data_IF_196345536896
#
_entry.id   IF_196345536896
#
_cell.length_a   1.000
_cell.length_b   1.000
_cell.length_c   1.000
_cell.angle_alpha   90.00
_cell.angle_beta   90.00
_cell.angle_gamma   90.00
#
_symmetry.space_group_name_H-M   'P 1'
#
loop_
_entity.id
_entity.type
_entity.pdbx_description
1 polymer ?
#
# COMPACT_ATOMS: atom_id res chain seq x y z
N UNK A 1 -110.47 -31.55 37.47
CA UNK A 1 -110.51 -30.70 36.64
C UNK A 1 -109.10 -29.89 36.32
N UNK A 2 -108.43 -29.43 34.51
CA UNK A 2 -107.06 -29.19 34.27
C UNK A 2 -106.44 -28.30 35.48
N UNK A 3 -104.72 -28.61 35.30
CA UNK A 3 -104.63 -27.06 34.31
C UNK A 3 -102.99 -26.99 34.54
N UNK A 4 -102.06 -27.38 32.79
CA UNK A 4 -100.94 -26.29 32.46
C UNK A 4 -99.82 -26.28 33.20
N UNK A 5 -98.60 -26.92 33.06
CA UNK A 5 -97.43 -26.29 32.44
C UNK A 5 -97.37 -24.76 32.55
N UNK A 6 -96.49 -23.93 32.67
CA UNK A 6 -94.95 -23.96 32.21
C UNK A 6 -93.83 -24.00 32.17
N UNK A 7 -92.74 -23.82 31.06
CA UNK A 7 -91.53 -23.12 30.79
C UNK A 7 -90.97 -21.65 31.20
N UNK A 8 -90.11 -21.46 31.46
CA UNK A 8 -89.18 -20.17 31.19
C UNK A 8 -87.80 -20.09 30.77
N UNK A 9 -86.80 -20.57 29.86
CA UNK A 9 -85.96 -19.50 29.08
C UNK A 9 -85.05 -18.43 29.63
N UNK A 10 -84.10 -18.04 29.64
CA UNK A 10 -83.02 -17.37 29.67
C UNK A 10 -82.13 -17.63 29.00
N UNK A 11 -81.62 -15.81 28.00
CA UNK A 11 -80.81 -16.03 26.78
C UNK A 11 -79.39 -16.60 27.00
N UNK A 12 -78.84 -16.69 25.58
CA UNK A 12 -77.68 -16.98 25.23
C UNK A 12 -76.38 -15.93 25.58
N UNK A 13 -75.03 -16.28 26.10
CA UNK A 13 -74.18 -15.47 25.19
C UNK A 13 -72.57 -16.72 24.46
N UNK A 14 -72.27 -16.11 23.79
CA UNK A 14 -71.21 -17.24 23.24
C UNK A 14 -69.72 -16.54 23.33
N UNK A 15 -69.12 -17.04 23.86
CA UNK A 15 -68.04 -16.46 24.37
C UNK A 15 -66.63 -17.08 22.81
N UNK A 16 -66.48 -15.13 22.18
CA UNK A 16 -65.47 -15.76 21.21
C UNK A 16 -64.03 -15.94 21.74
N UNK A 17 -63.46 -17.15 21.49
CA UNK A 17 -61.99 -17.12 21.43
C UNK A 17 -61.24 -16.24 20.47
N UNK A 18 -60.83 -15.35 20.71
CA UNK A 18 -59.79 -14.33 19.96
C UNK A 18 -58.04 -15.22 20.06
N UNK A 19 -58.04 -15.58 18.94
CA UNK A 19 -56.59 -16.82 19.05
C UNK A 19 -55.41 -15.35 18.08
N UNK A 20 -55.23 -14.64 19.27
CA UNK A 20 -53.61 -14.31 19.43
C UNK A 20 -52.88 -15.01 18.60
N UNK A 21 -52.97 -14.37 17.21
CA UNK A 21 -51.63 -14.60 16.45
C UNK A 21 -50.27 -14.01 17.03
N UNK A 22 -49.72 -14.83 17.42
CA UNK A 22 -48.45 -14.55 17.70
C UNK A 22 -47.66 -14.33 16.94
N UNK A 23 -47.10 -13.38 15.83
CA UNK A 23 -46.47 -12.64 14.89
C UNK A 23 -44.96 -12.85 15.83
N UNK A 24 -44.44 -13.58 15.00
CA UNK A 24 -42.63 -13.63 15.14
C UNK A 24 -42.06 -13.06 14.45
N UNK A 25 -41.70 -11.90 15.52
CA UNK A 25 -40.74 -10.93 14.53
C UNK A 25 -39.88 -11.43 14.31
N UNK A 26 -39.17 -11.88 12.96
CA UNK A 26 -38.31 -12.31 12.60
C UNK A 26 -37.33 -11.36 12.51
N UNK A 27 -36.34 -11.57 13.37
CA UNK A 27 -35.63 -10.64 12.86
C UNK A 27 -34.70 -10.46 12.21
N UNK A 28 -34.81 -9.55 11.02
CA UNK A 28 -33.63 -9.73 9.89
C UNK A 28 -32.35 -10.25 10.36
N UNK A 29 -31.80 -11.13 10.33
CA UNK A 29 -30.50 -11.71 10.40
C UNK A 29 -29.36 -10.62 9.54
N UNK A 30 -28.88 -9.80 9.63
CA UNK A 30 -27.45 -8.75 8.64
C UNK A 30 -26.87 -9.97 8.40
N UNK A 31 -26.67 -10.14 7.34
CA UNK A 31 -25.76 -10.50 6.09
C UNK A 31 -25.14 -10.26 5.27
N UNK A 32 -23.47 -10.03 6.17
CA UNK A 32 -22.55 -9.59 5.31
C UNK A 32 -22.37 -10.11 3.66
N UNK A 33 -21.75 -9.10 3.02
CA UNK A 33 -21.29 -8.90 1.77
C UNK A 33 -20.34 -10.03 1.81
N UNK A 34 -19.72 -10.73 0.73
CA UNK A 34 -18.42 -11.33 0.73
C UNK A 34 -17.02 -10.38 1.11
N UNK A 35 -16.12 -11.20 1.67
CA UNK A 35 -14.89 -10.72 1.89
C UNK A 35 -13.70 -11.15 1.35
N UNK A 36 -12.89 -10.27 0.57
CA UNK A 36 -11.85 -11.00 -0.20
C UNK A 36 -10.38 -11.07 0.70
N UNK A 37 -9.88 -12.21 0.79
CA UNK A 37 -8.57 -11.93 1.46
C UNK A 37 -7.45 -13.03 0.67
N UNK A 38 -6.38 -12.44 0.57
CA UNK A 38 -5.06 -12.65 -0.27
C UNK A 38 -4.68 -13.88 0.14
N UNK A 39 -4.39 -15.41 -0.40
CA UNK A 39 -3.86 -16.22 0.79
C UNK A 39 -2.28 -16.17 0.47
N UNK A 40 -2.15 -16.78 2.51
CA UNK A 40 -0.39 -17.01 2.10
C UNK A 40 0.04 -15.72 2.06
N UNK A 41 -1.01 -14.29 2.05
CA UNK A 41 0.10 -12.95 2.26
C UNK A 41 -0.09 -13.02 3.63
N UNK A 42 1.63 -12.77 4.30
CA UNK A 42 1.45 -11.98 5.77
C UNK A 42 1.54 -10.52 5.44
N UNK A 43 0.77 -9.65 6.10
CA UNK A 43 0.92 -8.41 6.26
C UNK A 43 0.70 -7.71 4.75
N UNK A 44 0.26 -8.31 3.70
CA UNK A 44 -0.01 -8.08 2.08
C UNK A 44 1.38 -8.09 1.63
N UNK A 45 2.14 -8.95 1.82
CA UNK A 45 3.38 -9.55 1.06
C UNK A 45 3.58 -11.10 0.83
N UNK A 46 3.85 -11.32 -0.22
CA UNK A 46 3.80 -12.68 -0.84
C UNK A 46 4.94 -13.05 -0.78
N UNK A 47 5.75 -14.38 -0.69
CA UNK A 47 7.01 -15.11 -0.87
C UNK A 47 7.62 -15.46 -1.96
N UNK A 48 6.45 -16.06 -2.86
CA UNK A 48 7.09 -16.71 -3.79
C UNK A 48 6.00 -16.31 -5.41
N UNK A 49 7.13 -15.11 -5.76
CA UNK A 49 6.45 -14.99 -7.42
C UNK A 49 6.10 -15.60 -8.46
N UNK A 50 6.65 -16.92 -8.32
CA UNK A 50 6.11 -18.25 -9.22
C UNK A 50 4.90 -18.84 -8.93
N UNK A 51 4.75 -18.72 -7.47
CA UNK A 51 3.19 -19.86 -7.13
C UNK A 51 2.11 -18.59 -7.20
N UNK A 52 1.13 -19.24 -8.05
CA UNK A 52 -0.14 -19.07 -8.46
C UNK A 52 -0.79 -17.98 -7.24
N UNK A 53 -1.32 -16.72 -7.69
CA UNK A 53 -2.07 -15.97 -6.77
C UNK A 53 -3.50 -16.72 -5.79
N UNK A 54 -3.71 -16.37 -4.88
CA UNK A 54 -4.85 -17.29 -4.61
C UNK A 54 -5.77 -16.36 -3.85
N UNK A 55 -6.82 -15.99 -4.25
CA UNK A 55 -8.01 -15.14 -3.28
C UNK A 55 -8.66 -15.71 -3.12
N UNK A 56 -9.11 -15.74 -1.15
CA UNK A 56 -10.13 -16.76 -0.98
C UNK A 56 -11.09 -15.56 -0.47
N UNK A 57 -12.24 -15.96 -0.87
CA UNK A 57 -13.48 -14.92 -0.43
C UNK A 57 -14.45 -16.00 1.01
N UNK A 58 -15.10 -14.85 2.01
CA UNK A 58 -15.56 -15.46 3.37
C UNK A 58 -16.89 -16.34 3.04
N UNK A 59 -17.19 -16.39 1.64
CA UNK A 59 -18.96 -17.03 1.26
C UNK A 59 -18.43 -17.16 -0.12
N UNK A 60 -19.42 -18.32 -0.49
CA UNK A 60 -19.30 -18.53 -2.21
C UNK A 60 -19.75 -17.37 -2.96
N UNK A 61 -19.08 -17.01 -3.93
CA UNK A 61 -19.73 -16.07 -4.79
C UNK A 61 -20.26 -16.60 -5.58
N UNK A 62 -21.26 -15.42 -6.74
CA UNK A 62 -21.37 -15.40 -7.93
C UNK A 62 -20.60 -15.41 -8.96
N UNK A 63 -20.31 -16.17 -9.48
CA UNK A 63 -19.14 -16.31 -10.61
C UNK A 63 -19.20 -15.00 -11.93
N UNK A 64 -20.82 -14.79 -11.94
CA UNK A 64 -21.74 -13.79 -13.32
C UNK A 64 -20.79 -12.07 -12.19
N UNK A 65 -20.67 -11.75 -11.53
CA UNK A 65 -20.63 -11.04 -10.54
C UNK A 65 -19.29 -10.60 -10.43
N UNK A 66 -18.11 -11.54 -10.74
CA UNK A 66 -16.97 -11.45 -9.85
C UNK A 66 -16.33 -11.19 -11.39
N UNK A 67 -15.78 -9.42 -10.82
CA UNK A 67 -14.69 -8.80 -11.55
C UNK A 67 -13.73 -8.41 -10.98
N UNK A 68 -12.31 -8.78 -10.90
CA UNK A 68 -11.40 -8.58 -10.58
C UNK A 68 -10.12 -8.01 -11.48
N UNK A 69 -9.38 -7.10 -10.77
CA UNK A 69 -8.09 -6.59 -11.83
C UNK A 69 -6.98 -6.58 -10.55
N UNK A 70 -6.24 -7.12 -11.19
CA UNK A 70 -4.51 -6.26 -10.62
C UNK A 70 -3.91 -5.37 -11.10
N UNK A 71 -3.44 -4.51 -10.25
CA UNK A 71 -3.08 -3.09 -10.98
C UNK A 71 -1.89 -2.87 -10.58
N UNK A 72 -0.64 -2.10 -11.06
CA UNK A 72 0.12 -1.59 -9.66
C UNK A 72 -0.85 -0.39 -9.06
N UNK A 73 -0.24 -0.08 -8.12
CA UNK A 73 -0.75 1.03 -7.12
C UNK A 73 -0.24 1.88 -7.60
N UNK A 74 -0.28 2.95 -8.13
CA UNK A 74 -0.30 4.30 -8.67
C UNK A 74 -1.22 5.09 -8.22
N UNK A 75 -1.44 6.00 -7.09
CA UNK A 75 -1.91 6.68 -6.49
C UNK A 75 -1.27 8.49 -6.76
N UNK A 76 -2.67 9.09 -6.89
CA UNK A 76 -2.32 10.99 -6.55
C UNK A 76 -2.47 10.93 -5.07
N UNK A 77 -2.17 12.33 -4.92
CA UNK A 77 -2.45 13.00 -4.10
C UNK A 77 -3.63 12.34 -2.70
N UNK A 78 -4.67 12.78 -3.33
CA UNK A 78 -5.90 12.49 -2.85
C UNK A 78 -5.66 10.67 -2.30
N UNK A 79 -5.56 9.79 -3.01
CA UNK A 79 -5.19 8.09 -2.87
C UNK A 79 -6.16 7.75 -4.12
N UNK A 80 -6.75 7.74 -5.11
CA UNK A 80 -7.27 8.00 -5.88
C UNK A 80 -6.14 6.88 -7.01
N UNK A 81 -6.85 5.90 -7.79
CA UNK A 81 -6.32 5.06 -9.22
C UNK A 81 -6.43 5.83 -9.96
N UNK A 82 -5.88 5.84 -10.99
CA UNK A 82 -6.18 6.62 -12.34
C UNK A 82 -7.59 6.46 -12.80
N UNK A 83 -8.15 5.86 -12.71
CA UNK A 83 -9.51 5.78 -13.35
C UNK A 83 -10.51 6.51 -12.46
N UNK A 84 -10.01 6.82 -11.07
CA UNK A 84 -10.43 8.03 -10.19
C UNK A 84 -10.57 8.73 -10.02
N UNK A 85 -9.74 9.42 -10.82
CA UNK A 85 -9.12 11.07 -10.78
C UNK A 85 -9.50 12.00 -11.64
N UNK A 86 -10.71 11.72 -12.09
CA UNK A 86 -11.80 12.16 -13.22
C UNK A 86 -11.21 12.65 -14.43
N UNK A 87 -10.54 12.33 -14.60
CA UNK A 87 -10.03 12.65 -16.43
C UNK A 87 -10.06 11.55 -17.08
N UNK A 88 -11.04 12.08 -18.43
CA UNK A 88 -11.29 10.60 -18.70
C UNK A 88 -10.44 10.33 -20.41
N UNK A 89 -9.35 10.17 -19.74
CA UNK A 89 -7.92 9.65 -20.41
C UNK A 89 -6.99 9.00 -19.89
N UNK A 90 -7.35 8.67 -17.70
CA UNK A 90 -6.22 7.94 -16.68
C UNK A 90 -7.16 6.70 -16.75
N UNK A 91 -6.91 5.59 -17.69
CA UNK A 91 -7.75 3.97 -17.41
C UNK A 91 -6.91 3.46 -16.71
N UNK A 92 -7.36 2.45 -15.69
CA UNK A 92 -6.30 1.14 -15.22
C UNK A 92 -5.95 0.25 -16.58
N UNK A 93 -4.55 0.15 -15.88
CA UNK A 93 -3.67 -0.54 -17.02
C UNK A 93 -3.60 -2.29 -15.89
N UNK A 94 -4.62 -2.81 -15.68
CA UNK A 94 -4.44 -4.24 -15.12
C UNK A 94 -3.50 -5.05 -15.91
N UNK A 95 -2.32 -5.86 -15.22
CA UNK A 95 -1.59 -6.62 -14.91
C UNK A 95 -2.50 -7.87 -15.40
N UNK A 96 -3.04 -8.12 -14.86
CA UNK A 96 -3.80 -8.94 -14.85
C UNK A 96 -5.75 -8.88 -14.64
N UNK A 97 -6.75 -9.34 -15.27
CA UNK A 97 -8.15 -8.92 -15.12
C UNK A 97 -9.13 -10.04 -15.31
N UNK A 98 -9.82 -10.11 -14.74
CA UNK A 98 -10.93 -11.58 -14.75
C UNK A 98 -12.05 -10.78 -14.74
N UNK A 99 -13.29 -11.85 -15.19
CA UNK A 99 -14.84 -11.42 -15.40
C UNK A 99 -14.86 -12.98 -15.93
N UNK A 100 -16.35 -13.35 -15.90
CA UNK A 100 -17.03 -15.00 -16.03
C UNK A 100 -16.64 -14.79 -17.65
N UNK A 101 -16.65 -13.53 -18.43
CA UNK A 101 -16.50 -14.12 -20.05
C UNK A 101 -15.13 -14.00 -20.41
N UNK A 102 -14.32 -13.02 -19.83
CA UNK A 102 -12.71 -12.92 -20.58
C UNK A 102 -11.67 -13.03 -19.29
N UNK A 103 -11.07 -13.23 -19.13
CA UNK A 103 -9.54 -13.54 -18.46
C UNK A 103 -8.50 -12.47 -19.34
N UNK A 104 -7.58 -11.30 -19.07
CA UNK A 104 -6.59 -11.51 -19.54
C UNK A 104 -5.59 -11.34 -19.01
N UNK A 105 -4.13 -11.32 -18.99
CA UNK A 105 -2.82 -11.32 -18.20
C UNK A 105 -2.60 -12.88 -17.67
N UNK A 106 -2.97 -13.61 -17.71
CA UNK A 106 -3.21 -15.00 -17.37
C UNK A 106 -4.00 -15.74 -17.47
N UNK A 107 -3.83 -17.11 -16.63
CA UNK A 107 -5.03 -17.75 -16.57
C UNK A 107 -5.53 -18.00 -14.40
N UNK A 108 -6.74 -18.26 -14.97
CA UNK A 108 -7.93 -18.01 -13.34
C UNK A 108 -8.64 -19.07 -13.68
N UNK A 109 -8.93 -19.84 -12.34
CA UNK A 109 -9.72 -20.83 -11.83
C UNK A 109 -10.52 -20.65 -10.64
N UNK A 110 -12.00 -20.97 -10.91
CA UNK A 110 -12.72 -20.29 -9.40
C UNK A 110 -12.93 -21.88 -8.65
N UNK A 111 -12.49 -22.07 -7.97
CA UNK A 111 -12.87 -23.44 -7.12
C UNK A 111 -14.07 -23.97 -7.28
N UNK A 112 -14.60 -25.65 -7.31
CA UNK A 112 -15.50 -25.56 -7.28
C UNK A 112 -16.52 -25.27 -6.38
N UNK A 113 -16.40 -24.73 -4.80
CA UNK A 113 -16.78 -24.31 -3.82
C UNK A 113 -17.72 -22.71 -3.98
N UNK A 114 -17.42 -22.07 -5.28
CA UNK A 114 -16.90 -20.61 -5.69
C UNK A 114 -16.47 -19.88 -4.11
N UNK A 115 -15.47 -20.82 -3.47
CA UNK A 115 -14.69 -19.85 -2.29
C UNK A 115 -13.33 -19.31 -3.15
N UNK A 116 -12.92 -19.76 -3.96
CA UNK A 116 -11.89 -19.30 -3.98
C UNK A 116 -11.36 -19.28 -5.22
N UNK A 117 -10.88 -17.61 -6.09
CA UNK A 117 -10.28 -17.42 -7.59
C UNK A 117 -8.59 -17.80 -7.45
N UNK A 118 -8.45 -18.82 -8.18
CA UNK A 118 -6.68 -19.32 -8.61
C UNK A 118 -6.27 -18.90 -9.93
N UNK A 119 -5.45 -17.39 -9.98
CA UNK A 119 -4.61 -16.52 -10.80
C UNK A 119 -3.65 -17.06 -11.14
N UNK A 120 -3.09 -17.48 -12.04
CA UNK A 120 -1.67 -18.18 -12.45
C UNK A 120 -1.42 -16.70 -13.84
N UNK A 121 -0.58 -15.82 -13.44
CA UNK A 121 0.15 -14.91 -14.25
C UNK A 121 0.78 -15.30 -15.64
N UNK A 122 0.45 -15.37 -16.62
CA UNK A 122 1.18 -15.09 -18.37
C UNK A 122 2.72 -14.56 -17.66
N UNK A 123 3.18 -13.54 -16.78
CA UNK A 123 4.35 -13.35 -16.65
C UNK A 123 4.11 -13.26 -15.44
N UNK A 124 5.49 -13.62 -14.34
CA UNK A 124 5.38 -13.24 -13.31
C UNK A 124 5.09 -11.65 -12.69
N UNK A 125 4.36 -10.88 -11.69
CA UNK A 125 4.06 -10.40 -11.27
C UNK A 125 5.40 -8.42 -11.26
N UNK A 126 5.55 -7.59 -10.99
CA UNK A 126 6.51 -7.07 -10.39
C UNK A 126 6.90 -7.24 -9.24
N UNK A 127 7.62 -7.60 -8.80
CA UNK A 127 8.66 -7.87 -7.22
C UNK A 127 8.94 -6.09 -6.48
N UNK A 128 8.66 -6.45 -5.58
CA UNK A 128 8.87 -5.01 -4.82
C UNK A 128 8.28 -3.73 -5.01
N UNK A 129 7.01 -3.83 -6.25
CA UNK A 129 6.15 -3.40 -6.65
C UNK A 129 4.94 -3.46 -5.48
N UNK A 130 4.19 -2.27 -5.42
CA UNK A 130 2.84 -2.39 -4.49
C UNK A 130 1.75 -2.57 -5.36
N UNK A 131 1.04 -3.87 -5.77
CA UNK A 131 0.26 -4.30 -6.45
C UNK A 131 -1.13 -3.69 -5.42
N UNK A 132 -2.63 -3.51 -6.25
CA UNK A 132 -3.60 -3.39 -5.94
C UNK A 132 -4.22 -4.48 -6.46
N UNK A 133 -5.27 -5.33 -5.99
CA UNK A 133 -6.26 -5.98 -6.39
C UNK A 133 -7.49 -5.08 -5.93
N UNK A 134 -7.82 -4.79 -6.87
CA UNK A 134 -9.19 -3.95 -7.35
C UNK A 134 -10.41 -5.30 -7.64
N UNK A 135 -11.21 -5.31 -6.49
CA UNK A 135 -12.85 -5.96 -6.84
C UNK A 135 -13.89 -4.74 -7.07
N UNK A 136 -14.60 -4.80 -8.12
CA UNK A 136 -15.47 -4.14 -8.54
C UNK A 136 -16.57 -4.07 -7.48
N UNK A 137 -17.55 -3.11 -7.63
CA UNK A 137 -18.55 -3.08 -6.89
C UNK A 137 -19.15 -3.87 -7.64
N UNK A 138 -20.59 -4.44 -6.86
CA UNK A 138 -21.54 -5.80 -7.41
C UNK A 138 -21.71 -6.95 -6.75
N UNK A 139 -20.21 -7.59 -6.03
CA UNK A 139 -19.65 -9.11 -5.95
C UNK A 139 -20.61 -9.58 -5.18
N UNK A 140 -20.99 -10.62 -5.58
CA UNK A 140 -22.33 -10.63 -4.86
C UNK A 140 -22.34 -12.35 -4.30
N UNK A 141 -23.17 -12.86 -3.28
CA UNK A 141 -23.02 -13.90 -2.54
C UNK A 141 -24.03 -14.84 -3.49
N UNK A 142 -24.09 -16.41 -3.55
CA UNK A 142 -24.97 -16.92 -4.30
C UNK A 142 -26.78 -16.65 -4.09
N UNK A 143 -26.95 -16.23 -2.74
CA UNK A 143 -27.92 -15.59 -1.82
C UNK A 143 -28.30 -13.72 -2.60
N UNK A 144 -27.46 -13.26 -3.38
CA UNK A 144 -27.87 -12.01 -3.78
C UNK A 144 -27.38 -11.05 -2.97
N UNK A 145 -26.53 -11.20 -1.86
CA UNK A 145 -26.11 -10.08 -0.69
C UNK A 145 -24.90 -9.47 -2.20
N UNK A 146 -24.27 -8.63 -1.78
CA UNK A 146 -23.60 -7.66 -2.81
C UNK A 146 -22.62 -6.90 -2.42
N UNK A 147 -21.70 -6.69 -2.74
CA UNK A 147 -20.68 -5.35 -2.17
C UNK A 147 -21.48 -3.86 -2.85
N UNK A 148 -21.48 -3.01 -1.93
CA UNK A 148 -21.43 -1.55 -2.91
C UNK A 148 -20.72 -0.77 -3.08
N UNK A 149 -19.40 -0.92 -2.38
CA UNK A 149 -18.04 -0.28 -3.15
C UNK A 149 -17.53 -0.80 -3.29
N UNK A 150 -16.33 -0.30 -4.61
CA UNK A 150 -14.90 -0.93 -4.38
C UNK A 150 -13.98 -1.31 -3.52
N UNK A 151 -13.53 -2.58 -3.88
CA UNK A 151 -12.54 -3.23 -2.90
C UNK A 151 -11.46 -3.10 -3.31
N UNK A 152 -10.18 -2.41 -2.71
CA UNK A 152 -8.65 -2.68 -2.77
C UNK A 152 -7.91 -3.23 -1.78
N UNK A 153 -7.36 -4.01 -2.77
CA UNK A 153 -6.77 -5.02 -1.58
C UNK A 153 -4.92 -4.65 -1.83
N UNK A 154 -4.43 -4.31 -1.12
CA UNK A 154 -2.80 -3.73 -1.27
C UNK A 154 -1.91 -5.22 -1.20
N UNK A 155 -1.13 -5.88 -2.01
CA UNK A 155 -0.50 -6.83 -1.98
C UNK A 155 1.01 -6.13 -2.75
N UNK A 156 2.34 -7.08 -2.04
CA UNK A 156 3.49 -7.04 -3.03
C UNK A 156 4.26 -8.82 -2.69
N UNK A 157 5.02 -8.48 -4.06
CA UNK A 157 6.41 -10.27 -3.53
C UNK A 157 7.04 -9.33 -2.75
N UNK A 158 7.73 -10.02 -1.76
CA UNK A 158 9.15 -9.89 -1.37
C UNK A 158 9.61 -10.55 -2.02
N UNK A 159 11.19 -9.35 -1.79
CA UNK A 159 12.21 -10.29 -2.95
C UNK A 159 13.19 -10.73 -2.11
N UNK A 160 13.39 -12.17 -2.26
CA UNK A 160 14.45 -12.90 -2.04
C UNK A 160 16.22 -13.18 -2.75
N UNK A 161 16.91 -11.46 -2.90
CA UNK A 161 17.78 -11.76 -3.51
C UNK A 161 18.79 -12.93 -3.52
N UNK A 162 19.66 -13.32 -4.23
CA UNK A 162 20.52 -14.23 -4.24
C UNK A 162 21.78 -13.30 -4.12
N UNK A 163 22.17 -12.20 -4.06
CA UNK A 163 23.55 -11.76 -4.65
C UNK A 163 24.30 -11.87 -5.83
N UNK A 164 23.70 -12.82 -6.28
CA UNK A 164 24.23 -13.10 -7.51
C UNK A 164 24.40 -12.89 -8.53
N UNK A 165 23.49 -11.49 -9.06
CA UNK A 165 23.21 -10.67 -9.82
C UNK A 165 22.94 -9.35 -9.99
N UNK A 166 23.80 -8.52 -10.56
CA UNK A 166 23.46 -7.02 -10.19
C UNK A 166 22.62 -5.91 -10.99
N UNK A 167 22.77 -4.98 -11.09
CA UNK A 167 21.96 -4.17 -11.88
C UNK A 167 22.38 -3.26 -13.07
N UNK A 168 21.38 -3.10 -14.18
CA UNK A 168 22.15 -2.07 -15.22
C UNK A 168 21.13 -1.16 -15.56
N UNK A 169 19.51 -1.11 -14.69
CA UNK A 169 18.98 -0.59 -14.53
C UNK A 169 18.93 0.58 -13.55
N UNK A 170 19.31 0.93 -12.61
CA UNK A 170 19.75 1.52 -10.88
C UNK A 170 20.96 1.62 -11.09
N UNK A 171 21.33 3.08 -11.34
CA UNK A 171 23.03 3.86 -11.35
C UNK A 171 23.11 3.82 -9.72
N UNK A 172 24.39 4.13 -9.65
CA UNK A 172 25.05 4.92 -8.52
C UNK A 172 24.41 6.54 -8.19
N UNK A 173 23.96 6.99 -7.67
CA UNK A 173 23.89 8.67 -7.40
C UNK A 173 23.24 8.84 -5.92
N UNK A 174 22.57 9.95 -6.07
CA UNK A 174 21.84 10.69 -5.22
C UNK A 174 20.40 10.21 -5.15
N UNK A 175 19.56 10.00 -4.09
CA UNK A 175 18.37 9.56 -4.45
C UNK A 175 17.52 10.47 -3.62
N UNK A 176 16.19 10.79 -3.92
CA UNK A 176 15.04 11.53 -3.31
C UNK A 176 14.26 10.71 -2.51
N UNK A 177 13.76 10.22 -2.03
CA UNK A 177 12.98 8.96 -0.85
C UNK A 177 11.76 9.88 -0.11
N UNK A 178 10.20 8.93 -0.25
CA UNK A 178 9.31 9.30 0.37
C UNK A 178 8.56 8.10 1.13
N UNK A 179 8.85 7.92 2.26
CA UNK A 179 8.50 6.73 3.16
C UNK A 179 6.48 6.91 3.93
N UNK A 180 6.04 6.73 3.32
CA UNK A 180 4.54 7.23 3.96
C UNK A 180 4.18 5.58 4.79
N UNK A 181 5.03 5.95 5.50
CA UNK A 181 3.67 5.21 7.46
C UNK A 181 2.39 5.12 6.85
N UNK A 182 1.36 3.90 7.12
CA UNK A 182 0.17 4.19 7.05
C UNK A 182 0.01 3.52 8.43
N UNK A 183 0.53 2.51 8.69
CA UNK A 183 0.02 1.90 10.29
C UNK A 183 1.50 2.36 11.24
N UNK A 184 1.43 2.37 12.03
CA UNK A 184 0.42 2.53 12.82
C UNK A 184 -0.30 3.92 13.43
N UNK A 185 0.20 5.12 13.01
CA UNK A 185 0.40 6.46 13.32
C UNK A 185 0.50 6.60 11.58
N UNK A 186 -0.29 7.20 10.92
CA UNK A 186 0.46 8.21 9.38
C UNK A 186 1.25 9.15 9.59
N UNK A 187 1.92 8.80 8.96
CA UNK A 187 3.53 10.01 8.93
C UNK A 187 3.87 9.51 7.55
N UNK A 188 5.13 11.15 6.76
CA UNK A 188 5.42 10.69 5.69
C UNK A 188 6.93 10.89 6.29
N UNK A 189 8.18 10.29 6.32
CA UNK A 189 9.50 10.53 5.97
C UNK A 189 9.93 11.00 5.29
N UNK A 190 10.36 12.10 4.39
CA UNK A 190 11.23 12.47 3.65
C UNK A 190 13.03 12.68 3.68
N UNK A 191 13.51 11.81 2.99
CA UNK A 191 14.87 11.37 2.78
C UNK A 191 15.78 11.71 1.54
N UNK A 192 16.82 12.36 1.90
CA UNK A 192 18.46 12.73 1.09
C UNK A 192 18.91 11.30 0.78
N UNK A 193 19.03 10.26 0.56
CA UNK A 193 20.07 9.09 0.45
C UNK A 193 21.19 9.52 -0.76
N UNK A 194 22.03 8.79 -0.33
CA UNK A 194 23.21 7.98 -1.48
C UNK A 194 23.40 6.64 -1.96
N UNK A 195 23.20 6.22 -2.54
CA UNK A 195 23.07 4.99 -2.86
C UNK A 195 24.41 4.42 -3.81
N UNK A 196 25.26 3.53 -3.13
CA UNK A 196 26.19 3.42 -3.97
C UNK A 196 25.92 1.39 -3.93
N UNK A 197 25.69 0.92 -5.31
CA UNK A 197 25.47 -0.21 -5.92
C UNK A 197 26.58 -0.81 -6.70
N UNK A 198 26.94 -2.13 -6.12
CA UNK A 198 28.22 -3.01 -6.95
C UNK A 198 27.21 -3.49 -8.42
N UNK A 199 27.12 -2.87 -9.69
CA UNK A 199 26.72 -3.72 -10.97
C UNK A 199 26.77 -4.80 -10.91
N UNK A 200 27.78 -5.85 -10.54
CA UNK A 200 27.71 -7.46 -10.76
C UNK A 200 27.34 -8.15 -10.11
N UNK A 201 27.95 -8.23 -8.73
CA UNK A 201 26.39 -8.69 -7.42
C UNK A 201 25.45 -8.49 -6.81
N UNK A 202 25.01 -6.68 -6.86
CA UNK A 202 23.45 -6.35 -6.95
C UNK A 202 24.00 -5.79 -5.49
N UNK A 203 25.04 -5.98 -4.23
CA UNK A 203 25.43 -5.82 -3.41
C UNK A 203 24.48 -3.79 -3.10
N UNK A 204 24.01 -3.36 -2.27
CA UNK A 204 23.16 -2.43 -1.95
C UNK A 204 23.99 -1.17 -0.61
N UNK A 205 24.77 -0.68 -0.64
CA UNK A 205 24.99 0.32 0.06
C UNK A 205 24.41 1.27 0.52
N UNK A 206 23.63 2.10 1.33
CA UNK A 206 22.57 3.59 1.39
C UNK A 206 22.51 3.82 2.20
N UNK A 207 23.16 5.40 2.23
CA UNK A 207 22.66 6.35 3.91
C UNK A 207 21.57 7.19 3.00
N UNK A 208 20.47 7.60 4.27
CA UNK A 208 19.69 8.03 3.81
C UNK A 208 19.18 8.57 5.63
N UNK A 209 19.45 10.04 4.39
CA UNK A 209 19.02 11.77 5.82
C UNK A 209 18.23 12.08 5.76
N UNK A 210 17.01 12.77 6.86
CA UNK A 210 16.27 13.61 6.81
C UNK A 210 16.18 14.63 5.66
N UNK A 211 15.15 14.87 5.28
CA UNK A 211 15.20 16.35 4.46
C UNK A 211 13.92 16.98 4.80
N UNK A 212 14.87 17.97 5.28
CA UNK A 212 14.12 19.16 5.88
C UNK A 212 13.73 20.41 4.53
N UNK A 213 12.73 20.70 4.31
CA UNK A 213 12.92 22.27 3.90
C UNK A 213 13.38 23.30 3.40
N UNK A 214 13.71 23.37 2.34
CA UNK A 214 14.92 24.49 2.20
C UNK A 214 15.05 25.89 2.78
N UNK A 215 15.35 26.18 3.26
CA UNK A 215 15.57 27.62 3.99
C UNK A 215 15.66 28.65 3.29
N UNK A 216 16.82 28.22 2.55
CA UNK A 216 17.27 29.21 1.26
C UNK A 216 16.71 29.43 0.39
N UNK A 217 15.58 28.74 -0.05
CA UNK A 217 14.48 28.48 -1.44
C UNK A 217 14.22 29.89 -0.93
N UNK A 218 13.63 30.96 -2.12
CA UNK A 218 12.67 32.20 -2.12
C UNK A 218 11.58 31.91 -3.49
N UNK A 219 10.34 32.09 -2.84
CA UNK A 219 9.52 32.37 -3.49
C UNK A 219 9.26 33.66 -4.55
N UNK A 220 8.44 33.70 -5.32
CA UNK A 220 8.28 34.82 -5.76
C UNK A 220 8.02 36.19 -5.11
N UNK A 221 6.42 36.10 -3.71
CA UNK A 221 6.32 36.48 -2.55
C UNK A 221 7.16 36.05 -2.15
N UNK A 222 7.33 37.22 -1.22
CA UNK A 222 8.25 37.01 -0.25
C UNK A 222 7.20 36.02 1.41
N UNK A 223 7.84 34.82 1.87
CA UNK A 223 7.31 34.08 2.85
C UNK A 223 7.56 34.94 4.04
N UNK A 224 6.45 34.64 5.34
CA UNK A 224 6.77 34.88 6.36
C UNK A 224 7.93 34.10 7.02
N UNK A 225 8.29 34.19 8.09
CA UNK A 225 9.59 34.24 8.64
C UNK A 225 9.39 32.38 9.32
N UNK A 226 8.01 32.25 9.68
CA UNK A 226 7.67 31.04 9.97
C UNK A 226 6.92 29.92 8.88
N UNK A 227 7.61 30.27 7.75
CA UNK A 227 6.65 29.47 6.43
C UNK A 227 7.98 29.79 5.68
N UNK A 228 8.09 28.50 5.11
CA UNK A 228 9.18 28.06 3.97
C UNK A 228 8.39 28.07 2.32
N UNK A 229 9.28 28.08 1.75
CA UNK A 229 8.98 28.61 -0.04
C UNK A 229 8.55 26.88 -0.33
N UNK A 230 7.64 26.67 -1.61
CA UNK A 230 7.60 25.26 -2.18
C UNK A 230 7.45 25.71 -3.13
N UNK A 231 8.30 25.63 -4.41
CA UNK A 231 8.34 25.99 -5.71
C UNK A 231 7.42 24.69 -6.71
N UNK A 232 7.30 23.74 -6.41
CA UNK A 232 6.71 22.80 -7.17
C UNK A 232 5.91 22.22 -6.54
N UNK A 233 4.09 21.76 -7.01
CA UNK A 233 4.30 21.92 -8.69
C UNK A 233 4.11 22.92 -8.90
N UNK A 234 3.56 24.43 -7.76
CA UNK A 234 3.65 26.28 -8.14
C UNK A 234 3.72 26.70 -6.91
N UNK A 235 4.53 27.57 -6.73
CA UNK A 235 4.76 28.27 -6.04
C UNK A 235 4.24 28.89 -5.02
N UNK A 236 4.41 28.41 -3.93
CA UNK A 236 3.88 28.79 -2.34
C UNK A 236 4.60 28.98 -1.54
N UNK A 237 4.21 29.31 0.29
CA UNK A 237 4.50 29.79 1.34
C UNK A 237 3.75 28.43 1.79
N UNK A 238 4.45 27.40 2.35
CA UNK A 238 3.77 26.29 2.97
C UNK A 238 4.31 26.21 4.54
N UNK A 239 3.78 25.67 5.76
CA UNK A 239 4.36 25.34 6.85
C UNK A 239 5.73 24.43 6.48
N UNK A 240 6.60 24.59 7.32
CA UNK A 240 8.00 23.10 7.58
C UNK A 240 7.58 22.10 7.47
N UNK A 241 6.98 22.18 8.33
CA UNK A 241 6.09 20.49 8.56
C UNK A 241 5.31 20.18 7.20
N UNK A 242 4.91 20.72 6.43
CA UNK A 242 4.36 20.49 5.51
C UNK A 242 4.59 19.31 4.31
N UNK A 243 4.31 17.76 4.40
CA UNK A 243 4.47 16.71 3.41
C UNK A 243 5.13 17.70 2.07
N UNK A 244 5.76 16.10 1.21
CA UNK A 244 5.87 17.09 0.11
C UNK A 244 4.44 15.88 -0.44
N UNK A 245 4.39 16.51 -1.61
CA UNK A 245 3.00 15.70 -2.31
C UNK A 245 3.32 14.35 -3.14
N UNK A 246 4.60 14.62 -3.57
CA UNK A 246 5.57 13.23 -4.63
C UNK A 246 7.29 13.82 -4.24
N UNK A 247 7.83 12.82 -4.97
CA UNK A 247 9.62 12.86 -5.52
C UNK A 247 9.80 13.67 -6.21
N UNK A 248 8.72 14.86 -6.86
CA UNK A 248 9.27 15.64 -8.17
C UNK A 248 9.62 17.39 -7.34
N UNK A 249 9.26 16.79 -5.88
CA UNK A 249 9.37 18.16 -5.20
C UNK A 249 10.77 18.56 -4.59
N UNK A 250 11.55 17.53 -4.98
CA UNK A 250 12.79 17.11 -4.31
C UNK A 250 13.99 18.69 -4.23
N UNK A 251 13.58 19.51 -4.91
CA UNK A 251 14.34 20.61 -5.11
C UNK A 251 13.86 21.75 -3.96
N UNK A 252 12.77 21.30 -3.20
CA UNK A 252 12.33 21.94 -1.74
C UNK A 252 12.91 22.11 -0.79
N UNK A 253 14.07 20.67 -1.05
CA UNK A 253 14.20 20.07 0.51
C UNK A 253 15.79 19.88 0.60
N UNK A 254 16.24 19.70 1.37
CA UNK A 254 18.41 19.51 1.91
C UNK A 254 18.20 19.11 3.42
N UNK A 255 19.37 17.90 3.25
CA UNK A 255 19.47 17.11 3.85
C UNK A 255 19.64 17.72 5.23
N UNK A 256 19.23 17.00 6.32
CA UNK A 256 19.52 17.46 7.88
C UNK A 256 20.33 16.77 8.45
N UNK A 257 21.43 16.73 9.24
CA UNK A 257 22.32 15.44 9.52
C UNK A 257 22.23 15.96 11.49
N UNK A 258 21.56 17.18 11.37
CA UNK A 258 22.24 17.60 12.60
C UNK A 258 20.92 17.32 13.72
N UNK A 259 21.50 16.36 15.26
CA UNK A 259 20.65 16.46 16.04
C UNK A 259 19.75 17.16 16.40
N UNK A 260 18.50 17.58 17.03
CA UNK A 260 18.04 16.33 17.75
C UNK A 260 16.85 16.23 16.69
N UNK A 261 16.56 16.89 15.20
CA UNK A 261 15.39 16.55 14.46
C UNK A 261 15.86 16.01 13.11
N UNK A 262 17.55 16.22 13.10
CA UNK A 262 18.35 15.22 11.96
C UNK A 262 18.42 14.33 12.36
N UNK A 263 18.58 13.49 11.32
CA UNK A 263 19.05 12.19 11.78
C UNK A 263 19.67 11.47 10.23
N UNK A 264 20.42 10.02 10.26
CA UNK A 264 20.63 9.44 8.87
C UNK A 264 20.55 7.90 9.75
N UNK A 265 20.24 7.46 8.64
CA UNK A 265 20.10 5.88 8.63
C UNK A 265 20.99 5.44 7.69
N UNK A 266 21.64 3.87 8.23
CA UNK A 266 22.27 3.18 6.83
C UNK A 266 21.59 2.09 6.62
N UNK A 267 21.25 1.82 5.44
CA UNK A 267 20.54 0.44 4.98
C UNK A 267 21.71 -0.28 4.13
N UNK A 268 21.66 -1.52 3.93
CA UNK A 268 22.78 -2.26 3.17
C UNK A 268 20.92 -3.18 2.35
N UNK A 269 21.37 -3.66 1.73
CA UNK A 269 20.89 -4.36 1.07
C UNK A 269 20.84 -5.01 -0.27
N UNK A 270 20.30 -5.76 -1.26
CA UNK A 270 20.54 -6.28 -2.79
C UNK A 270 19.49 -5.85 -4.38
N UNK A 271 19.95 -5.38 -5.11
CA UNK A 271 19.04 -5.35 -6.20
C UNK A 271 19.76 -5.96 -7.47
N UNK A 272 18.50 -6.85 -8.16
CA UNK A 272 18.67 -7.46 -9.04
C UNK A 272 17.48 -6.94 -10.36
N UNK A 273 18.27 -6.99 -11.22
CA UNK A 273 17.61 -6.80 -12.81
C UNK A 273 16.40 -7.47 -12.80
N UNK A 274 15.19 -7.12 -12.96
CA UNK A 274 13.89 -8.30 -13.12
C UNK A 274 13.49 -8.61 -14.57
N UNK A 275 13.58 -7.11 -15.32
CA UNK A 275 12.97 -7.43 -16.69
C UNK A 275 14.54 -6.01 -17.53
N UNK A 276 14.00 -5.86 -18.48
CA UNK A 276 15.24 -5.42 -19.61
C UNK A 276 15.24 -3.30 -18.53
N UNK A 277 14.10 -2.92 -18.16
CA UNK A 277 13.82 -1.72 -17.82
C UNK A 277 13.78 -1.72 -16.14
N UNK A 278 13.86 -3.14 -15.15
CA UNK A 278 12.70 -2.87 -14.00
C UNK A 278 13.90 -3.53 -13.55
N UNK A 279 14.23 -2.70 -12.12
CA UNK A 279 14.95 -3.88 -10.98
C UNK A 279 14.22 -4.02 -9.78
N UNK A 280 14.42 -5.05 -8.96
CA UNK A 280 13.82 -5.11 -7.48
C UNK A 280 14.90 -5.07 -6.64
N UNK A 281 14.80 -4.17 -5.77
CA UNK A 281 15.42 -3.95 -4.48
C UNK A 281 14.97 -4.50 -3.04
N UNK A 282 15.80 -4.95 -2.54
CA UNK A 282 15.56 -5.77 -0.76
C UNK A 282 16.43 -4.90 0.05
N UNK A 283 16.40 -4.43 1.18
CA UNK A 283 17.20 -4.00 1.96
C UNK A 283 17.30 -5.54 3.44
N UNK A 284 18.05 -5.33 3.89
CA UNK A 284 18.71 -6.12 5.02
C UNK A 284 17.67 -5.08 6.30
N UNK A 285 17.09 -5.48 7.36
CA UNK A 285 16.77 -4.90 8.31
C UNK A 285 17.69 -4.13 8.74
N UNK A 286 16.86 -2.72 8.97
CA UNK A 286 17.59 -1.34 9.83
C UNK A 286 17.02 -0.57 10.56
N UNK A 287 17.53 -0.28 11.81
CA UNK A 287 17.28 0.32 12.81
C UNK A 287 17.31 1.98 12.51
N UNK A 288 16.24 2.92 12.53
CA UNK A 288 15.84 4.41 12.33
C UNK A 288 15.62 4.86 13.77
N UNK A 289 16.41 6.08 14.00
CA UNK A 289 16.58 6.74 15.18
C UNK A 289 16.24 7.70 15.07
N UNK A 290 14.63 8.48 16.01
CA UNK A 290 14.88 9.83 15.73
C UNK A 290 15.15 10.08 17.26
N UNK A 291 15.80 11.62 17.49
CA UNK A 291 16.08 11.68 18.87
C UNK A 291 14.79 13.07 19.14
N UNK A 292 14.09 13.71 18.39
CA UNK A 292 13.10 14.37 18.69
C UNK A 292 12.31 14.42 17.19
N UNK A 293 11.12 14.23 17.27
CA UNK A 293 10.15 13.47 18.64
C UNK A 293 11.15 11.81 18.66
N UNK A 294 10.87 11.54 20.01
CA UNK A 294 11.50 10.30 20.22
C UNK A 294 11.22 9.51 19.40
N UNK A 295 11.61 8.82 17.85
CA UNK A 295 11.08 7.52 17.43
C UNK A 295 12.28 6.70 17.26
N UNK A 296 12.23 5.65 17.48
CA UNK A 296 12.94 4.71 16.89
C UNK A 296 11.88 3.40 16.09
N UNK A 297 12.56 3.17 14.35
CA UNK A 297 11.90 1.97 13.80
C UNK A 297 12.64 1.45 13.90
N UNK A 298 12.44 -0.54 14.25
CA UNK A 298 13.82 -1.34 15.12
C UNK A 298 12.90 -2.28 13.36
N UNK A 299 14.26 -2.92 12.85
CA UNK A 299 14.18 -3.98 11.97
C UNK A 299 13.09 -3.19 10.69
N UNK A 300 13.52 -2.20 10.30
CA UNK A 300 13.17 -1.58 9.09
C UNK A 300 13.38 -2.23 7.61
N UNK A 301 12.68 -3.08 6.90
CA UNK A 301 12.93 -3.35 5.45
C UNK A 301 12.44 -2.62 4.23
N UNK A 302 12.91 -1.95 3.62
CA UNK A 302 12.41 -1.50 2.24
C UNK A 302 12.54 -2.73 1.11
N UNK A 303 11.34 -3.02 0.33
CA UNK A 303 10.92 -3.42 -0.57
C UNK A 303 10.62 -2.54 -2.00
N UNK A 304 11.06 -2.67 -3.13
CA UNK A 304 10.72 -1.65 -3.85
C UNK A 304 11.19 -1.96 -5.29
N UNK A 305 10.69 -1.65 -5.74
CA UNK A 305 10.62 -1.86 -7.88
C UNK A 305 10.88 -0.38 -8.72
N UNK A 306 12.49 -0.45 -9.04
CA UNK A 306 12.60 0.69 -9.83
C UNK A 306 12.75 0.12 -11.56
N UNK A 307 12.08 1.82 -11.87
CA UNK A 307 11.80 1.11 -13.56
C UNK A 307 12.15 3.23 -14.29
N UNK A 308 12.89 2.23 -15.58
CA UNK A 308 13.30 3.81 -16.51
C UNK A 308 12.15 4.57 -16.77
N UNK A 309 11.87 6.15 -16.42
CA UNK A 309 10.62 6.07 -17.61
C UNK A 309 10.41 6.74 -18.74
N UNK A 310 10.04 7.12 -19.42
CA UNK A 310 10.18 7.81 -20.83
C UNK A 310 11.27 8.87 -20.98
N UNK A 311 11.96 9.47 -19.95
CA UNK A 311 12.46 10.83 -19.89
C UNK A 311 13.82 9.98 -19.40
N UNK A 312 14.14 8.65 -19.39
CA UNK A 312 15.31 7.96 -19.01
C UNK A 312 15.37 8.25 -17.39
N UNK A 313 14.89 8.78 -16.19
CA UNK A 313 14.86 9.17 -14.74
C UNK A 313 14.10 7.81 -14.23
N UNK A 314 15.32 7.32 -13.70
CA UNK A 314 14.87 5.98 -12.59
C UNK A 314 14.08 6.35 -11.42
N UNK A 315 12.51 5.74 -11.01
CA UNK A 315 11.75 6.20 -10.31
C UNK A 315 11.70 4.72 -9.66
N UNK A 316 11.09 4.79 -8.45
CA UNK A 316 10.50 3.37 -7.99
C UNK A 316 9.15 3.63 -6.98
N UNK A 317 8.96 2.31 -6.63
CA UNK A 317 7.43 2.60 -5.76
C UNK A 317 7.81 1.34 -4.97
N UNK A 318 7.23 0.91 -3.56
CA UNK A 318 8.01 0.39 -2.73
C UNK A 318 7.33 -0.05 -1.24
N UNK A 319 7.47 -0.87 -0.83
CA UNK A 319 6.40 -0.80 0.47
C UNK A 319 7.75 -1.14 1.56
N UNK A 320 7.37 -0.17 2.91
CA UNK A 320 8.67 -0.20 3.58
C UNK A 320 7.76 -0.68 4.85
N UNK A 321 8.50 -1.67 5.92
CA UNK A 321 7.62 -2.42 6.82
C UNK A 321 9.03 -2.15 8.65
N UNK A 322 8.08 -2.15 9.43
CA UNK A 322 9.30 -2.05 10.69
C UNK A 322 8.63 -3.20 11.76
N UNK A 323 9.25 -4.16 12.13
CA UNK A 323 9.29 -5.11 13.26
C UNK A 323 8.39 -4.21 14.37
N UNK A 324 8.71 -3.57 14.63
CA UNK A 324 8.44 -2.50 15.85
C UNK A 324 8.72 -0.92 15.75
N UNK A 325 7.32 -0.22 15.88
CA UNK A 325 7.92 1.49 15.85
C UNK A 325 7.68 1.53 17.39
N UNK A 326 8.86 2.23 18.08
CA UNK A 326 8.84 3.02 19.32
C UNK A 326 8.58 4.36 19.47
N UNK A 327 7.60 5.01 20.37
CA UNK A 327 7.48 6.00 20.37
C UNK A 327 7.97 6.68 21.78
N UNK A 328 8.98 7.30 22.18
CA UNK A 328 9.31 7.72 23.72
C UNK A 328 9.19 6.21 24.17
N UNK A 329 8.65 6.46 25.28
CA UNK A 329 8.69 5.19 26.34
C UNK A 329 7.04 4.38 25.45
N UNK A 330 6.50 4.38 24.61
CA UNK A 330 5.27 3.59 24.16
C UNK A 330 5.66 2.87 22.77
N UNK A 331 5.79 1.29 22.86
CA UNK A 331 5.92 0.99 22.34
C UNK A 331 4.81 0.49 21.35
N UNK A 332 4.72 0.79 20.03
CA UNK A 332 3.37 0.64 18.80
C UNK A 332 3.62 -0.63 17.98
N UNK A 333 3.13 -0.87 17.49
CA UNK A 333 2.78 -2.35 16.48
C UNK A 333 3.63 -2.45 15.11
N UNK A 334 4.16 -3.38 14.55
CA UNK A 334 4.24 -3.67 13.57
C UNK A 334 4.16 -2.09 12.56
N UNK A 335 5.11 -1.77 12.23
CA UNK A 335 4.99 -0.55 10.80
C UNK A 335 4.68 -0.91 9.53
N UNK A 336 3.97 -0.53 9.20
CA UNK A 336 3.96 -1.12 7.32
C UNK A 336 3.32 0.56 6.26
N UNK A 337 4.14 0.79 5.05
CA UNK A 337 3.92 1.92 4.37
C UNK A 337 4.33 1.93 3.09
N UNK A 338 4.01 2.77 2.58
CA UNK A 338 4.42 3.07 1.04
C UNK A 338 6.29 3.54 0.75
N UNK A 339 6.83 3.09 -0.07
CA UNK A 339 7.80 4.35 -0.32
C UNK A 339 8.02 4.59 -1.75
N UNK A 340 8.34 5.64 -2.15
CA UNK A 340 8.27 6.46 -3.68
C UNK A 340 9.74 6.57 -3.30
N UNK A 341 10.52 6.29 -4.56
CA UNK A 341 12.06 6.78 -4.02
C UNK A 341 12.49 7.43 -6.05
N UNK A 342 13.20 8.84 -5.99
CA UNK A 342 13.33 8.73 -7.44
C UNK A 342 15.03 8.87 -7.39
N UNK A 343 15.82 8.80 -8.58
CA UNK A 343 17.30 9.69 -8.69
C UNK A 343 17.07 11.11 -9.09
N UNK A 344 17.85 11.73 -8.47
CA UNK A 344 18.14 12.63 -8.75
C UNK A 344 19.76 13.03 -9.81
N UNK A 345 19.44 13.83 -10.42
CA UNK A 345 20.82 13.85 -11.35
C UNK A 345 21.70 14.88 -10.34
N UNK A 346 23.28 14.61 -10.40
CA UNK A 346 24.23 15.06 -9.63
C UNK A 346 24.01 16.71 -9.09
N UNK A 347 23.65 17.30 -10.57
CA UNK A 347 23.72 18.75 -10.98
C UNK A 347 22.69 19.11 -10.34
N UNK A 348 21.71 18.80 -9.49
CA UNK A 348 20.54 19.37 -8.62
C UNK A 348 20.58 18.52 -7.64
N UNK A 349 20.75 17.74 -6.93
CA UNK A 349 20.73 17.00 -5.53
C UNK A 349 21.85 18.12 -5.02
N UNK A 350 21.48 18.01 -3.11
CA UNK A 350 22.30 18.83 -2.63
C UNK A 350 23.97 18.08 -2.71
N UNK A 351 24.68 18.69 -2.29
CA UNK A 351 25.88 18.36 -2.16
C UNK A 351 26.65 17.91 -1.39
N UNK A 352 25.70 18.01 0.45
CA UNK A 352 25.97 17.97 1.10
C UNK A 352 25.39 16.50 1.87
N UNK A 353 24.91 15.09 0.89
CA UNK A 353 24.38 14.36 1.36
C UNK A 353 25.37 13.40 1.64
N UNK A 354 25.68 12.72 2.84
CA UNK A 354 26.21 11.80 3.33
C UNK A 354 26.50 10.93 2.24
N UNK A 355 27.49 10.13 2.48
CA UNK A 355 28.20 8.99 1.52
C UNK A 355 28.04 8.24 2.96
N UNK A 356 27.18 6.70 2.05
CA UNK A 356 27.14 5.42 2.96
C UNK A 356 28.76 5.12 3.43
N UNK A 357 28.72 4.83 4.92
CA UNK A 357 30.29 4.45 5.67
C UNK A 357 30.55 3.91 4.40
N UNK A 358 32.51 3.40 4.68
CA UNK A 358 32.87 2.88 4.42
C UNK A 358 32.70 0.97 4.61
N UNK A 359 32.57 -0.27 3.67
CA UNK A 359 32.24 -1.02 4.20
C UNK A 359 33.53 -1.53 5.27
N UNK A 360 32.92 -1.99 6.65
CA UNK A 360 34.04 -2.63 7.65
C UNK A 360 34.50 -3.66 6.54
N UNK A 361 36.08 -3.13 7.13
CA UNK A 361 36.92 -4.31 7.06
C UNK A 361 36.39 -5.36 7.45
N UNK A 362 36.59 -7.07 6.74
CA UNK A 362 36.20 -8.48 6.55
C UNK A 362 37.05 -8.75 7.79
N UNK A 363 36.50 -9.12 9.38
CA UNK A 363 37.47 -9.82 10.12
C UNK A 363 37.60 -10.81 9.90
N UNK A 364 38.42 -11.02 8.78
CA UNK A 364 38.89 -12.38 8.29
C UNK A 364 40.36 -12.16 7.80
N UNK A 365 40.92 -11.25 8.49
CA UNK A 365 42.85 -10.62 8.07
C UNK A 365 43.62 -11.35 9.65
#
# INVERSE_FOLDING_TARGET
MSILFPRAFAYAAPFAVVAVVAGSTACERYVAPPEVVVVGAKDGVLTDVKAPLVLSFTKPVNRATLDVKIVPLDLDLEGNLPDERGEASEELKPLFSYTELETLGGESDVDPEDTRLVIRPKAPFPVGQKLAIVVEPGLATKDGVATTVRKRILFSYDFKCSGTSGTKVVPNGSYFALLDIEQPVPVQIQLWGRMEIDATNGNVRAQFTNADRNPALKCPTECAAEKACRLKPAPDCVVPSLKAGNVEEYSDFVPNVTPPTGYTVTINGCIEDQDADTAALVTAPANLVVQKPEVQVNGLILTASFKKDAQGIVRSTGTVTGSEIVFGIARLASGKGTASIRLVPESEAPKDIPPPPAAAPSRDQ
#
